data_IF_988837233147
#
_entry.id   IF_988837233147
#
_cell.length_a   1.000
_cell.length_b   1.000
_cell.length_c   1.000
_cell.angle_alpha   90.00
_cell.angle_beta   90.00
_cell.angle_gamma   90.00
#
_symmetry.space_group_name_H-M   'P 1'
#
loop_
_entity.id
_entity.type
_entity.pdbx_description
1 polymer ?
#
# COMPACT_ATOMS: atom_id res chain seq x y z
N UNK A 1 -26.32 -18.44 -2.71
CA UNK A 1 -26.27 -17.56 -2.00
C UNK A 1 -25.27 -16.90 -1.73
N UNK A 2 -24.63 -15.72 -2.02
CA UNK A 2 -23.03 -14.77 -1.92
C UNK A 2 -22.85 -14.90 -0.68
N UNK A 3 -22.26 -15.76 -0.26
CA UNK A 3 -21.71 -15.83 1.22
C UNK A 3 -20.99 -14.50 1.49
N UNK A 4 -21.51 -13.35 2.80
CA UNK A 4 -21.35 -12.69 2.97
C UNK A 4 -19.26 -12.28 3.52
N UNK A 5 -18.90 -11.39 2.61
CA UNK A 5 -17.57 -11.41 2.39
C UNK A 5 -17.15 -10.77 3.40
N UNK A 6 -16.00 -11.43 4.39
CA UNK A 6 -15.76 -10.97 5.61
C UNK A 6 -14.50 -10.20 5.39
N UNK A 7 -15.12 -8.97 5.83
CA UNK A 7 -14.15 -7.80 5.92
C UNK A 7 -12.87 -8.38 7.10
N UNK A 8 -11.66 -7.77 6.46
CA UNK A 8 -10.36 -8.26 7.35
C UNK A 8 -9.64 -6.94 8.00
N UNK A 9 -9.97 -5.69 7.08
CA UNK A 9 -9.84 -4.71 8.17
C UNK A 9 -11.30 -4.28 7.38
N UNK A 10 -11.61 -2.68 8.19
CA UNK A 10 -12.58 -2.39 8.88
C UNK A 10 -12.47 -0.69 9.38
N UNK A 11 -12.13 0.40 8.66
CA UNK A 11 -12.07 1.85 9.49
C UNK A 11 -14.00 2.34 9.89
N UNK A 12 -13.85 2.65 10.54
CA UNK A 12 -15.12 3.08 11.11
C UNK A 12 -14.71 4.62 11.74
N UNK A 13 -15.21 5.77 11.11
CA UNK A 13 -15.63 7.31 10.97
C UNK A 13 -14.03 7.22 11.77
N UNK A 14 -13.27 6.95 10.91
CA UNK A 14 -11.69 7.50 11.41
C UNK A 14 -11.30 8.96 10.75
N UNK A 15 -10.54 9.75 12.13
CA UNK A 15 -10.16 10.88 11.63
C UNK A 15 -8.75 10.93 12.07
N UNK A 16 -7.73 11.65 11.58
CA UNK A 16 -6.55 12.00 12.11
C UNK A 16 -5.98 13.34 11.67
N UNK A 17 -5.28 13.84 12.87
CA UNK A 17 -5.33 15.48 12.75
C UNK A 17 -3.32 15.49 13.27
N UNK A 18 -2.89 16.31 12.36
CA UNK A 18 -1.39 16.93 12.44
C UNK A 18 -1.21 18.17 12.90
N UNK A 19 -0.59 18.77 13.72
CA UNK A 19 -0.20 20.52 13.58
C UNK A 19 -1.63 21.36 13.28
N UNK A 20 -2.82 20.59 13.92
CA UNK A 20 -4.00 21.51 13.71
C UNK A 20 -4.43 21.40 11.88
N UNK A 21 -3.81 20.44 11.21
CA UNK A 21 -4.67 20.23 9.94
C UNK A 21 -5.00 18.84 9.95
N UNK A 22 -6.02 18.58 9.46
CA UNK A 22 -7.08 17.29 9.26
C UNK A 22 -6.69 16.56 7.94
N UNK A 23 -5.89 15.68 7.78
CA UNK A 23 -5.12 14.84 7.00
C UNK A 23 -6.26 13.52 6.59
N UNK A 24 -6.70 12.74 7.52
CA UNK A 24 -7.96 12.12 7.47
C UNK A 24 -9.47 12.35 8.06
N UNK A 25 -10.04 12.62 7.15
CA UNK A 25 -11.50 13.18 8.22
C UNK A 25 -12.79 11.98 7.60
N UNK A 26 -13.26 11.55 8.35
CA UNK A 26 -14.20 10.74 8.87
C UNK A 26 -14.44 9.78 7.74
N UNK A 27 -13.19 8.88 7.35
CA UNK A 27 -12.92 7.94 6.74
C UNK A 27 -13.53 6.53 6.86
N UNK A 28 -14.82 5.87 6.76
CA UNK A 28 -15.32 4.76 6.93
C UNK A 28 -15.32 3.92 5.23
N UNK A 29 -14.57 2.72 5.25
CA UNK A 29 -14.17 1.55 4.44
C UNK A 29 -14.14 0.43 4.93
N UNK A 30 -14.86 -0.75 3.76
CA UNK A 30 -13.90 -2.52 4.45
C UNK A 30 -13.16 -2.92 3.05
N UNK A 31 -12.26 -3.71 3.91
CA UNK A 31 -11.19 -4.43 2.70
C UNK A 31 -11.86 -5.89 3.29
N UNK A 32 -12.35 -6.56 2.20
CA UNK A 32 -12.44 -7.94 2.51
C UNK A 32 -11.17 -8.65 2.03
N UNK A 33 -11.43 -10.12 3.06
CA UNK A 33 -10.29 -11.22 2.78
C UNK A 33 -10.06 -11.23 1.35
N UNK A 34 -8.79 -11.48 1.05
CA UNK A 34 -8.02 -11.91 0.05
C UNK A 34 -8.60 -10.94 -2.19
N UNK A 35 -8.96 -9.83 -1.45
CA UNK A 35 -9.01 -8.85 -2.39
C UNK A 35 -7.56 -8.08 -2.74
N UNK A 36 -7.23 -7.55 -3.75
CA UNK A 36 -6.40 -6.45 -4.25
C UNK A 36 -7.92 -5.03 -4.19
N UNK A 37 -7.02 -4.47 -2.68
CA UNK A 37 -8.06 -3.37 -2.54
C UNK A 37 -6.87 -2.17 -3.14
N UNK A 38 -7.63 -1.00 -3.75
CA UNK A 38 -6.56 0.10 -4.05
C UNK A 38 -6.87 1.39 -3.25
N UNK A 39 -5.83 2.08 -2.85
CA UNK A 39 -6.77 3.26 -2.67
C UNK A 39 -5.79 3.99 -3.27
N UNK A 40 -6.58 5.04 -3.83
CA UNK A 40 -6.04 6.24 -5.08
C UNK A 40 -6.32 7.90 -4.96
N UNK A 41 -5.48 8.83 -5.13
CA UNK A 41 -5.96 10.06 -5.18
C UNK A 41 -4.67 10.62 -4.99
N UNK A 42 -4.69 12.00 -5.32
CA UNK A 42 -3.31 13.36 -5.36
C UNK A 42 -2.39 12.74 -4.52
N UNK A 43 -1.36 13.08 -4.44
CA UNK A 43 -0.16 13.14 -3.66
C UNK A 43 -0.70 14.65 -2.65
N UNK A 44 -0.31 13.86 -1.29
CA UNK A 44 -0.60 14.56 -0.04
C UNK A 44 -2.39 14.81 0.71
N UNK A 45 -2.79 13.51 0.18
CA UNK A 45 -4.46 13.41 -0.28
C UNK A 45 -4.88 12.14 1.11
N UNK A 46 -3.53 11.73 1.67
CA UNK A 46 -3.89 10.72 3.29
C UNK A 46 -3.73 9.42 3.04
N UNK A 47 -3.36 9.26 1.57
CA UNK A 47 -3.37 7.75 0.94
C UNK A 47 -2.11 6.85 2.53
N UNK A 48 -0.56 7.38 2.30
CA UNK A 48 0.18 6.65 3.17
C UNK A 48 -0.16 7.10 4.80
N UNK A 49 -0.93 7.93 5.42
CA UNK A 49 -1.38 8.41 6.59
C UNK A 49 -2.33 7.21 6.80
N UNK A 50 -3.32 6.87 5.55
CA UNK A 50 -4.43 5.61 5.75
C UNK A 50 -3.54 4.33 5.89
N UNK A 51 -2.81 4.12 5.19
CA UNK A 51 -1.92 2.66 5.64
C UNK A 51 -1.22 2.60 6.85
N UNK A 52 -0.33 3.92 7.59
CA UNK A 52 0.47 3.46 8.58
C UNK A 52 -0.93 3.66 9.78
N UNK A 53 -2.45 4.22 9.99
CA UNK A 53 -3.28 3.94 10.37
C UNK A 53 -3.54 2.21 10.54
N UNK A 54 -3.92 1.62 9.49
CA UNK A 54 -4.38 0.42 8.80
C UNK A 54 -3.29 -0.55 10.09
N UNK A 55 -1.86 -0.02 9.74
CA UNK A 55 -0.68 -0.86 10.04
C UNK A 55 -0.15 -1.01 11.88
N UNK A 56 -1.09 0.27 12.23
CA UNK A 56 -1.23 0.45 13.74
C UNK A 56 0.31 1.45 13.93
N UNK A 57 0.74 2.03 12.75
CA UNK A 57 1.78 2.49 13.18
C UNK A 57 1.80 3.76 13.47
N UNK A 58 0.32 4.41 13.34
CA UNK A 58 0.04 5.35 14.44
C UNK A 58 -1.44 5.34 14.74
N UNK A 59 -1.66 6.02 15.73
CA UNK A 59 -3.24 6.18 16.48
C UNK A 59 -4.18 7.01 15.59
N UNK A 60 -5.59 6.62 15.50
CA UNK A 60 -6.58 7.85 15.21
C UNK A 60 -6.98 8.14 16.09
N UNK A 61 -7.32 9.54 15.77
CA UNK A 61 -7.90 10.80 16.85
C UNK A 61 -9.47 10.24 17.08
N UNK A 62 -10.02 9.85 15.86
CA UNK A 62 -11.42 9.50 16.18
C UNK A 62 -11.58 8.37 15.67
N UNK A 63 -12.88 7.07 15.81
CA UNK A 63 -12.96 6.08 15.17
C UNK A 63 -11.95 5.04 15.57
N UNK A 64 -12.40 3.91 14.72
CA UNK A 64 -12.07 2.97 15.13
C UNK A 64 -11.03 2.19 13.75
N UNK A 65 -10.04 1.46 14.04
CA UNK A 65 -9.63 0.76 12.86
C UNK A 65 -9.45 -0.78 13.40
N UNK A 66 -10.05 -1.78 12.97
CA UNK A 66 -10.61 -3.18 12.95
C UNK A 66 -9.61 -4.13 12.12
N UNK A 67 -8.71 -5.02 12.68
CA UNK A 67 -7.69 -5.73 11.89
C UNK A 67 -8.37 -7.07 12.55
N UNK A 68 -9.00 -8.05 11.56
CA UNK A 68 -9.01 -9.31 12.07
C UNK A 68 -10.75 -9.19 13.23
N UNK A 69 -11.19 -8.19 13.03
CA UNK A 69 -12.05 -7.86 14.08
C UNK A 69 -11.49 -7.31 15.46
N UNK A 70 -10.28 -6.78 15.88
CA UNK A 70 -9.85 -6.42 16.98
C UNK A 70 -9.18 -5.17 16.42
N UNK A 71 -9.72 -3.62 17.28
CA UNK A 71 -9.33 -2.42 16.91
C UNK A 71 -7.84 -1.95 17.66
N UNK A 72 -7.26 -2.29 16.86
CA UNK A 72 -5.54 -2.21 16.60
C UNK A 72 -4.86 -0.33 17.39
N UNK A 73 -6.07 -0.02 17.54
CA UNK A 73 -5.40 1.38 18.27
C UNK A 73 -6.20 1.39 19.59
N UNK A 74 -6.57 0.10 20.44
CA UNK A 74 -7.04 0.15 21.51
C UNK A 74 -6.20 -1.19 22.15
N UNK A 75 -5.67 -2.09 21.14
CA UNK A 75 -4.95 -3.06 21.86
C UNK A 75 -4.25 -2.79 22.74
N UNK A 76 -3.10 -3.70 23.54
CA UNK A 76 -1.93 -3.57 23.80
C UNK A 76 -0.55 -3.97 22.73
N UNK A 77 0.63 -2.99 23.32
CA UNK A 77 1.75 -3.04 22.03
C UNK A 77 1.94 -4.34 21.97
N UNK A 78 1.98 -5.40 23.08
CA UNK A 78 2.36 -6.84 22.46
C UNK A 78 1.05 -7.98 21.57
N UNK A 79 0.10 -7.39 21.56
CA UNK A 79 -0.81 -7.38 20.92
C UNK A 79 -1.02 -7.12 19.28
N UNK A 80 -0.27 -5.60 19.43
CA UNK A 80 -0.25 -4.95 18.15
C UNK A 80 0.99 -5.51 17.21
N UNK A 81 2.24 -6.11 17.92
CA UNK A 81 3.50 -6.55 17.31
C UNK A 81 2.80 -8.14 16.66
N UNK A 82 1.94 -8.61 17.69
CA UNK A 82 1.44 -10.21 17.14
C UNK A 82 0.84 -10.06 15.88
N UNK A 83 0.07 -9.10 16.16
CA UNK A 83 -0.89 -8.96 14.80
C UNK A 83 -0.22 -8.36 14.18
N UNK A 84 0.68 -7.55 13.58
CA UNK A 84 2.32 -6.81 12.77
C UNK A 84 2.90 -7.97 11.91
N UNK A 85 2.98 -9.73 12.25
CA UNK A 85 3.69 -10.44 12.35
C UNK A 85 2.73 -11.10 10.99
N UNK A 86 1.43 -11.03 11.07
CA UNK A 86 0.57 -11.49 9.79
C UNK A 86 0.94 -11.02 9.25
N UNK A 87 1.22 -9.33 8.95
CA UNK A 87 1.19 -8.43 8.17
C UNK A 87 2.79 -8.32 7.14
N UNK A 88 2.52 -8.04 5.38
CA UNK A 88 3.73 -7.67 4.99
C UNK A 88 3.81 -6.23 4.50
N UNK A 89 5.13 -5.19 4.21
CA UNK A 89 4.95 -4.39 4.11
C UNK A 89 5.63 -4.56 2.81
N UNK A 90 5.96 -3.15 1.99
CA UNK A 90 6.33 -2.94 1.04
C UNK A 90 6.10 -1.53 0.67
N UNK A 91 7.91 -0.95 1.22
CA UNK A 91 7.82 0.95 1.46
C UNK A 91 8.11 1.10 -0.11
N UNK A 92 7.66 2.45 -0.22
CA UNK A 92 7.60 3.65 -2.05
C UNK A 92 9.57 3.36 -1.61
N UNK A 93 10.28 3.65 -0.91
CA UNK A 93 11.62 3.16 -1.75
C UNK A 93 12.27 2.07 -0.90
N UNK A 94 11.65 0.56 -1.41
CA UNK A 94 11.67 -0.49 -0.74
C UNK A 94 12.43 -0.57 0.82
N UNK A 95 12.99 0.24 1.26
CA UNK A 95 13.96 0.08 2.48
C UNK A 95 14.27 -0.58 3.00
N UNK A 96 15.44 -1.07 1.62
CA UNK A 96 16.33 -1.87 2.19
C UNK A 96 17.51 -1.46 2.75
N UNK A 97 17.76 -2.18 3.57
CA UNK A 97 19.19 -2.15 4.52
C UNK A 97 20.37 -2.06 3.64
N UNK A 98 21.34 -0.97 3.09
CA UNK A 98 22.09 -0.87 2.27
C UNK A 98 23.77 -1.77 2.90
N UNK A 99 23.59 -1.89 4.10
CA UNK A 99 24.62 -3.06 4.74
C UNK A 99 24.63 -4.23 4.55
N UNK A 100 23.82 -5.08 4.05
CA UNK A 100 23.31 -6.13 4.59
C UNK A 100 22.95 -6.89 2.88
N UNK A 101 23.59 -7.64 2.41
CA UNK A 101 22.90 -8.54 1.11
C UNK A 101 21.79 -8.90 0.78
N UNK A 102 21.07 -9.02 -0.45
CA UNK A 102 19.87 -9.40 -0.84
C UNK A 102 19.55 -10.69 0.30
N UNK A 103 19.86 -11.92 0.56
CA UNK A 103 19.69 -12.51 1.16
C UNK A 103 19.02 -11.97 2.39
N UNK A 104 20.20 -11.44 3.15
CA UNK A 104 19.91 -11.27 4.90
C UNK A 104 19.05 -9.77 4.77
N UNK A 105 18.50 -8.93 3.88
CA UNK A 105 17.77 -7.70 3.75
C UNK A 105 15.89 -9.01 3.99
N UNK A 106 16.00 -9.82 3.11
CA UNK A 106 14.90 -10.88 3.15
C UNK A 106 14.46 -11.90 4.29
N UNK A 107 15.72 -12.30 5.04
CA UNK A 107 16.06 -12.64 6.12
C UNK A 107 15.24 -11.96 7.26
N UNK A 108 15.44 -10.88 7.23
CA UNK A 108 15.44 -10.19 8.16
C UNK A 108 13.86 -10.44 9.21
N UNK A 109 12.71 -10.05 8.87
CA UNK A 109 11.63 -10.44 9.43
C UNK A 109 11.59 -12.10 10.16
N UNK A 110 12.32 -13.36 9.57
CA UNK A 110 12.58 -14.58 9.89
C UNK A 110 13.14 -14.25 10.75
N UNK A 111 14.51 -14.11 11.11
CA UNK A 111 15.10 -13.95 12.03
C UNK A 111 14.85 -13.29 13.33
N UNK A 112 14.20 -11.88 13.16
CA UNK A 112 13.05 -11.16 14.25
C UNK A 112 12.36 -12.21 14.95
N UNK A 113 11.25 -12.57 14.48
CA UNK A 113 9.63 -13.05 14.16
C UNK A 113 9.59 -15.04 14.58
N UNK A 114 11.07 -15.20 14.37
CA UNK A 114 10.96 -16.92 14.20
C UNK A 114 12.00 -17.57 14.94
N UNK A 115 11.88 -18.97 15.24
CA UNK A 115 13.12 -19.77 16.21
C UNK A 115 13.78 -20.83 15.46
N UNK A 116 13.46 -20.43 14.15
CA UNK A 116 13.96 -21.31 12.63
C UNK A 116 15.42 -21.50 12.69
N UNK A 117 15.49 -22.32 12.36
CA UNK A 117 17.58 -22.71 12.46
C UNK A 117 17.91 -22.19 10.68
N UNK A 118 18.92 -21.69 10.73
CA UNK A 118 19.17 -20.38 9.93
C UNK A 118 19.53 -21.26 8.27
N UNK A 119 19.72 -22.47 8.66
CA UNK A 119 19.40 -23.46 6.93
C UNK A 119 18.20 -23.61 6.66
N UNK A 120 17.49 -23.52 7.40
CA UNK A 120 15.98 -23.25 7.32
C UNK A 120 15.63 -21.96 6.83
N UNK A 121 16.11 -20.72 7.35
CA UNK A 121 15.66 -19.39 6.74
C UNK A 121 16.13 -19.47 5.40
N UNK A 122 17.33 -19.69 5.13
CA UNK A 122 18.20 -19.92 3.61
C UNK A 122 17.58 -20.42 2.68
N UNK A 123 16.57 -21.71 3.13
CA UNK A 123 16.02 -22.38 2.03
C UNK A 123 14.32 -21.43 2.01
N UNK A 124 13.99 -20.63 2.65
CA UNK A 124 12.94 -19.85 2.40
C UNK A 124 13.16 -19.31 1.59
N UNK A 125 14.01 -18.03 2.33
CA UNK A 125 14.33 -16.76 1.40
C UNK A 125 14.68 -17.19 -0.01
N UNK A 126 15.67 -18.23 -0.40
CA UNK A 126 15.80 -18.66 -1.57
C UNK A 126 14.60 -19.15 -2.43
N UNK A 127 13.18 -19.57 -1.55
CA UNK A 127 11.94 -19.22 -2.70
C UNK A 127 11.45 -18.76 -2.74
N UNK A 128 11.46 -17.29 -1.79
CA UNK A 128 10.84 -15.42 -1.72
C UNK A 128 11.62 -15.11 -2.81
N UNK A 129 12.67 -15.55 -3.04
CA UNK A 129 13.66 -15.01 -4.02
C UNK A 129 12.87 -14.77 -5.46
N UNK A 130 12.91 -16.57 -5.60
CA UNK A 130 12.70 -17.43 -6.69
C UNK A 130 11.13 -17.09 -7.30
N UNK A 131 10.37 -16.47 -6.21
CA UNK A 131 8.79 -16.01 -6.46
C UNK A 131 8.85 -15.08 -6.75
N UNK A 132 9.78 -13.90 -6.74
CA UNK A 132 10.09 -12.69 -7.19
C UNK A 132 10.81 -12.55 -8.68
N UNK A 133 11.76 -13.38 -9.15
CA UNK A 133 12.45 -13.76 -9.99
C UNK A 133 13.94 -13.24 -10.11
N UNK A 134 14.22 -13.70 -8.72
CA UNK A 134 15.39 -13.05 -8.44
C UNK A 134 16.69 -13.89 -7.87
N UNK A 135 16.44 -15.52 -8.26
CA UNK A 135 17.17 -16.41 -7.43
C UNK A 135 18.71 -16.38 -8.33
N UNK A 136 19.07 -16.53 -7.58
CA UNK A 136 20.92 -15.92 -7.75
C UNK A 136 21.68 -14.81 -7.61
N UNK A 137 20.68 -14.11 -7.11
CA UNK A 137 21.33 -12.36 -6.83
C UNK A 137 21.27 -12.78 -5.04
N UNK A 138 21.12 -13.84 -4.35
CA UNK A 138 21.17 -13.73 -2.96
C UNK A 138 22.55 -13.09 -2.19
N UNK A 139 24.24 -12.88 -3.13
CA UNK A 139 24.68 -12.54 -2.11
C UNK A 139 24.94 -11.01 -2.66
N UNK A 140 24.39 -10.24 -3.31
CA UNK A 140 24.36 -9.29 -3.98
C UNK A 140 24.09 -8.46 -3.24
N UNK A 141 24.71 -6.82 -2.33
CA UNK A 141 24.32 -6.04 -1.81
C UNK A 141 23.07 -5.02 -3.01
N UNK A 142 22.26 -4.22 -2.03
CA UNK A 142 21.35 -3.37 -2.61
C UNK A 142 22.06 -1.94 -3.68
N UNK A 143 23.08 -1.83 -2.93
CA UNK A 143 23.93 -1.07 -4.31
C UNK A 143 24.60 -1.60 -5.97
N UNK A 144 24.46 -3.15 -5.85
CA UNK A 144 24.59 -3.86 -7.00
C UNK A 144 23.50 -4.16 -7.91
N UNK A 145 22.08 -3.55 -7.47
CA UNK A 145 21.06 -3.94 -8.14
C UNK A 145 20.05 -3.24 -8.76
N UNK A 146 19.75 -3.23 -9.84
CA UNK A 146 18.37 -1.73 -10.12
C UNK A 146 17.43 -1.49 -9.34
N UNK A 147 16.85 -0.50 -9.33
CA UNK A 147 15.35 0.00 -8.67
C UNK A 147 14.52 -0.94 -8.76
N UNK A 148 14.00 -1.70 -10.02
CA UNK A 148 13.06 -2.78 -10.13
C UNK A 148 13.03 -3.84 -9.03
N UNK A 149 14.60 -4.16 -8.95
CA UNK A 149 15.37 -5.75 -8.41
C UNK A 149 15.10 -5.33 -6.83
N UNK A 150 15.56 -3.37 -6.36
CA UNK A 150 15.36 -3.01 -5.44
C UNK A 150 13.64 -3.25 -4.50
N UNK A 151 12.97 -3.66 -5.29
CA UNK A 151 11.38 -3.43 -5.37
C UNK A 151 11.17 -4.80 -5.00
N UNK A 152 11.59 -5.64 -5.67
CA UNK A 152 11.34 -7.34 -5.72
C UNK A 152 12.22 -7.82 -4.80
N UNK A 153 12.91 -7.32 -4.37
CA UNK A 153 13.25 -7.74 -2.89
C UNK A 153 13.16 -7.08 -1.50
N UNK A 154 12.30 -5.98 -1.92
CA UNK A 154 11.46 -5.82 -0.37
C UNK A 154 9.99 -6.43 -0.75
N UNK A 155 9.33 -6.85 -1.84
CA UNK A 155 8.37 -7.54 -2.01
C UNK A 155 8.96 -8.92 -1.20
N UNK A 156 9.62 -9.63 -1.61
CA UNK A 156 10.18 -10.77 -0.75
C UNK A 156 10.35 -10.91 0.16
N UNK A 157 11.22 -9.44 1.04
CA UNK A 157 11.13 -9.17 2.50
C UNK A 157 9.42 -9.42 3.04
N UNK A 158 8.65 -8.56 2.39
CA UNK A 158 7.40 -8.58 3.22
C UNK A 158 6.29 -9.53 3.03
N UNK A 159 6.74 -10.63 1.78
CA UNK A 159 6.49 -12.52 1.86
C UNK A 159 6.90 -12.81 2.53
N UNK A 160 8.13 -13.13 3.56
CA UNK A 160 8.65 -14.11 3.93
C UNK A 160 8.12 -15.07 5.34
N UNK A 161 7.23 -13.82 5.91
CA UNK A 161 6.57 -14.40 6.94
C UNK A 161 5.02 -15.24 6.57
N UNK A 162 5.13 -15.02 5.30
CA UNK A 162 3.87 -16.16 4.53
C UNK A 162 2.45 -14.72 5.15
N UNK A 163 2.30 -13.42 5.52
CA UNK A 163 1.47 -12.64 5.60
C UNK A 163 -0.06 -13.29 4.98
N UNK A 164 -0.73 -12.45 6.13
CA UNK A 164 -2.63 -12.61 5.49
C UNK A 164 -2.67 -11.60 4.41
N UNK A 165 -1.90 -10.13 5.41
CA UNK A 165 -1.73 -8.92 4.93
C UNK A 165 -0.76 -8.17 3.83
N UNK A 166 -0.85 -8.21 3.11
CA UNK A 166 0.35 -6.89 2.07
C UNK A 166 0.10 -5.43 2.40
N UNK A 167 0.37 -5.23 2.48
CA UNK A 167 0.43 -3.55 2.04
C UNK A 167 1.57 -2.53 1.53
N UNK A 168 1.13 -2.18 0.29
CA UNK A 168 2.14 -1.30 -0.66
C UNK A 168 1.70 -0.50 -1.00
N UNK A 169 3.04 0.71 -0.65
CA UNK A 169 2.82 1.97 -0.44
C UNK A 169 3.72 2.38 -1.76
N UNK A 170 2.90 3.23 -2.96
CA UNK A 170 3.36 3.43 -3.98
C UNK A 170 4.94 2.19 -4.59
N UNK A 171 4.04 1.25 -4.87
CA UNK A 171 5.25 0.17 -5.59
C UNK A 171 5.57 0.45 -6.65
N UNK A 172 4.63 0.96 -7.58
CA UNK A 172 5.69 1.12 -9.15
C UNK A 172 6.65 2.64 -9.00
N UNK A 173 6.32 3.65 -8.54
CA UNK A 173 6.88 4.58 -8.07
C UNK A 173 7.98 4.88 -8.37
N UNK A 174 8.93 5.41 -9.12
CA UNK A 174 10.36 5.75 -9.56
C UNK A 174 10.74 4.43 -10.60
N UNK A 175 9.61 3.28 -11.21
CA UNK A 175 10.42 2.44 -12.23
C UNK A 175 9.74 3.31 -13.56
N UNK A 176 10.58 2.75 -14.26
CA UNK A 176 9.93 2.83 -16.00
C UNK A 176 8.57 2.21 -16.17
N UNK A 177 7.45 1.93 -17.26
CA UNK A 177 6.22 1.93 -17.32
C UNK A 177 6.39 0.13 -17.60
N UNK A 178 7.33 -0.06 -18.34
CA UNK A 178 7.71 -2.21 -18.37
C UNK A 178 8.06 -2.62 -16.92
N UNK A 179 8.92 -2.29 -16.29
CA UNK A 179 9.41 -2.75 -14.80
C UNK A 179 7.64 -2.56 -13.65
N UNK A 180 7.42 -1.77 -13.84
CA UNK A 180 6.06 -0.87 -12.86
C UNK A 180 4.99 -2.24 -13.70
N UNK A 181 5.18 -2.35 -14.70
CA UNK A 181 4.50 -3.79 -15.21
C UNK A 181 4.47 -4.89 -14.71
N UNK A 182 5.95 -5.16 -14.67
CA UNK A 182 6.13 -6.11 -14.33
C UNK A 182 5.73 -6.64 -12.60
N UNK A 183 6.12 -5.27 -12.03
CA UNK A 183 5.57 -5.18 -10.23
C UNK A 183 4.54 -5.44 -10.11
N UNK A 184 3.26 -4.96 -10.94
CA UNK A 184 1.80 -5.04 -10.86
C UNK A 184 1.43 -6.78 -10.92
N UNK A 185 1.94 -6.98 -12.25
CA UNK A 185 1.75 -8.66 -12.10
C UNK A 185 2.85 -9.34 -11.23
N UNK A 186 3.67 -9.20 -10.71
CA UNK A 186 3.68 -10.20 -9.35
C UNK A 186 2.99 -9.76 -8.25
N UNK A 187 2.29 -8.35 -7.81
CA UNK A 187 1.12 -8.39 -6.73
C UNK A 187 0.68 -8.82 -7.21
N UNK A 188 -0.09 -8.77 -8.41
CA UNK A 188 -1.65 -10.22 -8.91
C UNK A 188 -1.23 -11.07 -8.61
N UNK A 189 -0.07 -11.91 -9.10
CA UNK A 189 0.30 -13.16 -9.17
C UNK A 189 0.37 -13.63 -7.00
N UNK A 190 0.68 -12.97 -6.32
CA UNK A 190 1.23 -13.48 -5.30
C UNK A 190 -0.36 -13.29 -4.56
N UNK A 191 -1.28 -12.16 -4.96
CA UNK A 191 -2.16 -12.02 -4.21
C UNK A 191 -3.11 -13.10 -4.62
N UNK A 192 -2.82 -13.38 -5.71
CA UNK A 192 -4.10 -14.82 -6.13
C UNK A 192 -3.40 -16.20 -5.69
N UNK A 193 -1.93 -16.13 -5.78
CA UNK A 193 -1.96 -17.62 -5.70
C UNK A 193 -1.42 -17.77 -4.36
N UNK A 194 -0.96 -17.08 -3.33
CA UNK A 194 -0.77 -17.09 -2.00
C UNK A 194 -1.86 -16.54 -1.12
N UNK A 195 -3.02 -16.27 -1.81
CA UNK A 195 -4.53 -16.01 -1.24
C UNK A 195 -4.25 -14.62 -0.52
N UNK A 196 -3.30 -13.69 -0.65
CA UNK A 196 -2.86 -12.97 -0.17
C UNK A 196 -4.11 -11.76 0.36
N UNK A 197 -4.27 -10.87 0.60
CA UNK A 197 -4.97 -9.51 0.79
C UNK A 197 -4.01 -8.97 0.65
N UNK A 198 -4.11 -7.79 -0.48
CA UNK A 198 -3.55 -6.82 -1.09
C UNK A 198 -4.27 -5.69 -0.54
N UNK A 199 -3.30 -4.58 -0.17
CA UNK A 199 -3.91 -3.14 0.15
C UNK A 199 -3.06 -2.33 -0.53
N UNK A 200 -2.91 -1.49 -1.59
CA UNK A 200 -2.15 -0.94 -2.56
C UNK A 200 -2.53 0.40 -2.70
N UNK A 201 -1.65 1.30 -1.81
CA UNK A 201 -2.01 2.79 -2.13
C UNK A 201 -0.14 3.46 -3.25
N UNK A 202 -1.65 3.78 -4.14
CA UNK A 202 -0.69 4.47 -5.49
C UNK A 202 -1.99 5.52 -6.42
N UNK A 203 -0.90 6.43 -7.11
CA UNK A 203 -1.31 7.79 -7.79
C UNK A 203 -1.73 6.83 -9.17
N UNK A 204 -1.39 6.20 -9.51
CA UNK A 204 -0.54 5.69 -10.90
C UNK A 204 -1.95 4.95 -11.48
N UNK A 205 -3.27 4.92 -12.34
CA UNK A 205 -3.89 4.83 -12.91
C UNK A 205 -3.54 3.56 -13.64
N UNK A 206 -2.12 3.15 -14.22
CA UNK A 206 -2.20 2.22 -15.16
C UNK A 206 -1.96 0.75 -14.42
N UNK A 207 -1.55 1.03 -12.97
CA UNK A 207 -1.33 -0.24 -11.58
C UNK A 207 -2.89 -0.22 -11.23
N UNK A 208 -3.62 0.77 -11.17
CA UNK A 208 -4.86 0.66 -9.99
C UNK A 208 -5.65 0.28 -11.52
N UNK A 209 -5.88 0.29 -12.83
CA UNK A 209 -6.71 -0.92 -13.55
C UNK A 209 -5.98 -2.53 -14.02
N UNK A 210 -5.15 -2.17 -13.57
CA UNK A 210 -4.00 -3.46 -13.68
C UNK A 210 -4.58 -4.59 -12.53
N UNK A 211 -4.20 -4.53 -11.47
CA UNK A 211 -4.45 -4.96 -10.39
C UNK A 211 -5.29 -5.02 -9.72
N UNK A 212 -6.25 -3.70 -9.07
CA UNK A 212 -7.36 -3.95 -8.47
C UNK A 212 -8.52 -4.34 -8.73
N UNK A 213 -9.39 -5.23 -7.25
CA UNK A 213 -10.99 -5.38 -7.62
C UNK A 213 -11.61 -4.67 -7.08
N UNK A 214 -11.48 -3.51 -6.31
CA UNK A 214 -11.70 -2.59 -5.30
C UNK A 214 -11.15 -1.60 -5.39
N UNK A 215 -11.48 0.02 -5.53
CA UNK A 215 -11.04 0.76 -5.15
C UNK A 215 -11.38 2.01 -4.52
N UNK A 216 -10.90 2.44 -3.50
CA UNK A 216 -11.37 3.73 -3.02
C UNK A 216 -10.73 5.49 -3.59
N UNK A 217 -11.09 6.24 -3.76
CA UNK A 217 -10.86 7.09 -4.10
C UNK A 217 -10.58 7.90 -2.55
N UNK A 218 -9.30 8.82 -1.95
CA UNK A 218 -9.30 9.52 -1.43
C UNK A 218 -8.78 11.07 -2.12
N UNK A 219 -9.46 12.09 -1.58
CA UNK A 219 -9.33 13.63 -1.70
C UNK A 219 -9.37 14.26 -0.83
N UNK A 220 -8.08 15.17 -0.14
CA UNK A 220 -8.16 16.02 1.34
C UNK A 220 -8.71 15.36 2.39
N UNK A 221 -8.35 14.23 2.61
CA UNK A 221 -8.19 13.28 3.49
C UNK A 221 -9.84 12.41 3.49
N UNK A 222 -11.03 12.92 2.15
CA UNK A 222 -12.34 12.33 3.03
C UNK A 222 -12.17 11.38 2.05
N UNK A 223 -13.13 10.25 1.75
CA UNK A 223 -13.64 8.80 0.76
C UNK A 223 -14.13 10.01 0.00
N UNK A 224 -13.88 9.98 -1.02
CA UNK A 224 -15.01 10.61 -2.47
C UNK A 224 -15.75 8.95 -2.78
N UNK A 225 -15.37 8.40 -2.79
CA UNK A 225 -16.04 6.84 -3.93
C UNK A 225 -15.37 5.36 -3.70
N UNK A 226 -16.12 4.50 -3.19
CA UNK A 226 -15.70 3.20 -2.61
C UNK A 226 -16.35 2.69 -4.03
N UNK A 227 -15.37 0.98 -5.12
CA UNK A 227 -16.82 -0.01 -5.53
C UNK A 227 -15.96 -0.72 -6.26
N UNK A 228 -16.06 -1.85 -6.93
CA UNK A 228 -15.42 -2.30 -8.08
C UNK A 228 -15.13 -1.44 -9.45
N UNK A 229 -13.89 -1.93 -9.75
CA UNK A 229 -13.21 -1.88 -10.57
C UNK A 229 -14.30 -1.02 -12.14
N UNK A 230 -15.46 -2.08 -11.91
CA UNK A 230 -16.21 -1.36 -13.27
C UNK A 230 -17.31 -0.35 -12.62
N UNK A 231 -17.42 -0.52 -11.27
CA UNK A 231 -18.03 0.61 -10.84
C UNK A 231 -17.42 2.52 -11.04
N UNK A 232 -16.40 1.91 -10.52
CA UNK A 232 -15.05 3.11 -10.28
C UNK A 232 -15.38 3.40 -11.71
N UNK A 233 -15.32 2.54 -13.06
CA UNK A 233 -15.05 3.17 -14.49
C UNK A 233 -16.38 4.19 -14.47
N UNK A 234 -17.41 3.60 -14.24
CA UNK A 234 -18.88 4.24 -14.94
C UNK A 234 -18.99 5.30 -13.76
N UNK A 235 -18.56 5.44 -13.07
CA UNK A 235 -18.95 6.38 -11.97
C UNK A 235 -18.98 7.97 -12.96
N UNK A 236 -20.03 8.74 -12.56
CA UNK A 236 -20.25 10.02 -12.84
C UNK A 236 -19.65 11.08 -11.77
N UNK A 237 -18.78 11.03 -10.94
CA UNK A 237 -18.05 11.36 -9.71
C UNK A 237 -17.39 12.47 -10.00
N UNK A 238 -17.25 13.57 -10.51
CA UNK A 238 -16.54 15.12 -11.24
C UNK A 238 -15.09 14.51 -10.86
N UNK A 239 -14.70 14.78 -9.17
CA UNK A 239 -13.48 14.16 -8.77
C UNK A 239 -13.02 13.12 -9.12
N UNK A 240 -12.97 11.98 -9.54
CA UNK A 240 -13.23 10.34 -10.30
C UNK A 240 -13.10 10.61 -11.20
N UNK A 241 -13.75 11.40 -12.36
CA UNK A 241 -13.61 11.22 -13.99
C UNK A 241 -11.93 12.31 -13.63
N UNK A 242 -12.13 13.10 -13.17
CA UNK A 242 -11.22 14.40 -13.30
C UNK A 242 -9.56 13.26 -13.17
N UNK A 243 -9.70 12.80 -11.78
CA UNK A 243 -8.16 12.14 -11.69
C UNK A 243 -7.59 10.99 -12.92
N UNK A 244 -9.18 9.88 -12.90
CA UNK A 244 -8.91 9.07 -14.19
C UNK A 244 -8.23 9.31 -15.45
N UNK A 245 -9.01 11.00 -16.16
CA UNK A 245 -8.79 11.42 -17.49
C UNK A 245 -7.31 12.27 -17.23
N UNK A 246 -6.79 12.82 -16.10
CA UNK A 246 -5.54 13.82 -15.89
C UNK A 246 -5.90 14.92 -16.30
N UNK A 247 -7.25 14.87 -16.58
CA UNK A 247 -7.49 16.61 -16.81
C UNK A 247 -7.40 17.89 -15.71
N UNK A 248 -6.36 18.85 -16.27
CA UNK A 248 -6.26 20.05 -15.03
C UNK A 248 -7.46 20.79 -15.10
N UNK A 249 -8.69 20.85 -15.87
CA UNK A 249 -10.20 21.22 -15.30
C UNK A 249 -10.99 20.48 -14.56
N UNK A 250 -11.39 20.75 -13.40
CA UNK A 250 -12.51 20.01 -12.48
C UNK A 250 -12.35 20.74 -11.22
N UNK A 251 -12.89 19.25 -9.96
CA UNK A 251 -12.89 19.97 -8.60
C UNK A 251 -11.95 19.60 -8.15
N UNK A 252 -10.80 19.10 -8.50
CA UNK A 252 -9.54 18.86 -8.07
C UNK A 252 -8.64 19.79 -8.53
N UNK A 253 -8.53 20.80 -7.93
CA UNK A 253 -7.76 22.72 -7.71
C UNK A 253 -6.61 22.62 -7.10
N UNK A 254 -5.19 22.49 -7.65
CA UNK A 254 -3.69 22.75 -7.10
C UNK A 254 -3.32 24.14 -6.80
N UNK A 255 -4.14 25.36 -7.54
CA UNK A 255 -3.74 26.50 -7.41
C UNK A 255 -5.05 27.47 -7.02
N UNK A 256 -5.28 27.11 -5.30
CA UNK A 256 -6.71 27.69 -4.82
C UNK A 256 -6.83 29.30 -4.96
N UNK A 257 -6.13 29.61 -5.50
CA UNK A 257 -5.71 31.15 -5.81
C UNK A 257 -5.38 31.28 -7.08
N UNK A 258 -6.36 31.85 -7.92
CA UNK A 258 -5.91 32.48 -9.11
C UNK A 258 -5.10 33.44 -8.71
N UNK A 259 -3.56 33.09 -9.89
CA UNK A 259 -2.37 33.99 -9.52
C UNK A 259 -2.75 35.33 -10.70
N UNK A 260 -3.29 35.96 -10.16
CA UNK A 260 -3.20 37.29 -11.18
C UNK A 260 -2.16 38.05 -11.44
N UNK A 261 -1.62 37.42 -12.58
CA UNK A 261 -0.22 37.64 -13.55
C UNK A 261 -0.04 39.49 -13.13
N UNK A 262 -1.55 39.69 -13.67
CA UNK A 262 -1.25 41.34 -13.79
C UNK A 262 -0.75 42.23 -12.33
N UNK A 263 -1.15 41.30 -11.20
CA UNK A 263 -1.07 42.25 -9.98
C UNK A 263 0.54 41.60 -9.94
N UNK A 264 1.02 40.29 -10.03
CA UNK A 264 2.55 40.32 -9.71
C UNK A 264 3.27 41.41 -10.65
N UNK A 265 2.91 41.74 -11.81
CA UNK A 265 4.21 42.23 -12.76
C UNK A 265 3.56 43.41 -12.78
N UNK A 266 2.82 44.23 -11.64
CA UNK A 266 2.33 45.55 -11.00
C UNK A 266 1.97 46.07 -12.74
N UNK A 267 0.97 45.87 -13.96
CA UNK A 267 1.15 45.95 -15.01
C UNK A 267 -0.54 46.31 -15.21
#
# INVERSE_FOLDING_TARGET
>A
MAGKKQAIISLKNVSKVFQNRKVINDVSLDIYKGETFVIMGCSGSGKSTLLRLMTGAIKPDKGEVLVNGEDIAKISNRKLDEARKTFGMLFQYSALLDSLTVEENVSLPLKEHSRLADHIIKIIVRMKLSLVGLKGYESYYPSQISGGMKKRVGLARAIALDPVIVFYDEPTSGLDPVVGGVTDKLIKDLSEKLLITSVVVTHDMQSVFKISDRIAMIHEGALIETGTLSEIKKSKNPYLKQFISGNHEGPIDFFKEEIDIKEILNI
#
